data_IF_183778079200
#
_entry.id   IF_183778079200
#
_cell.length_a   1.000
_cell.length_b   1.000
_cell.length_c   1.000
_cell.angle_alpha   90.00
_cell.angle_beta   90.00
_cell.angle_gamma   90.00
#
_symmetry.space_group_name_H-M   'P 1'
#
loop_
_entity.id
_entity.type
_entity.pdbx_description
1 polymer ?
#
# COMPACT_ATOMS: atom_id res chain seq x y z
N UNK A 1 -4.19 13.46 4.38
CA UNK A 1 -2.52 13.86 4.79
C UNK A 1 -2.25 13.03 4.29
N UNK A 2 -0.88 13.11 3.02
CA UNK A 2 0.13 12.81 2.49
C UNK A 2 0.21 11.53 3.55
N UNK A 3 1.38 10.30 2.88
CA UNK A 3 2.32 9.82 3.03
C UNK A 3 3.85 10.20 3.78
N UNK A 4 4.18 10.23 5.61
CA UNK A 4 5.79 11.10 5.45
C UNK A 4 6.37 9.67 4.82
N UNK A 5 7.68 10.47 4.99
CA UNK A 5 9.02 9.74 4.39
C UNK A 5 9.44 8.43 5.51
N UNK A 6 9.16 9.05 7.04
CA UNK A 6 9.32 7.98 7.97
C UNK A 6 7.91 6.67 8.19
N UNK A 7 6.74 7.40 7.53
CA UNK A 7 5.52 6.32 7.69
C UNK A 7 6.41 5.30 6.27
N UNK A 8 6.49 6.21 5.37
CA UNK A 8 6.69 4.80 4.11
C UNK A 8 7.99 4.31 4.25
N UNK A 9 9.16 4.98 5.05
CA UNK A 9 10.01 3.77 5.83
C UNK A 9 9.63 2.87 6.79
N UNK A 10 8.66 2.53 8.03
CA UNK A 10 7.89 2.00 8.55
C UNK A 10 7.04 0.96 7.92
N UNK A 11 6.45 1.20 6.76
CA UNK A 11 5.30 0.32 6.08
C UNK A 11 6.61 -0.34 4.95
N UNK A 12 7.46 0.22 4.19
CA UNK A 12 8.41 -0.74 4.01
C UNK A 12 9.39 -1.79 4.85
N UNK A 13 9.14 -1.24 5.83
CA UNK A 13 10.01 -2.56 6.63
C UNK A 13 8.85 -3.22 7.55
N UNK A 14 7.99 -2.80 7.68
CA UNK A 14 6.68 -4.10 7.66
C UNK A 14 6.24 -4.58 6.74
N UNK A 15 6.63 -4.22 5.26
CA UNK A 15 5.96 -5.14 4.48
C UNK A 15 7.23 -6.22 3.86
N UNK A 16 8.59 -5.33 3.92
CA UNK A 16 9.80 -6.51 3.49
C UNK A 16 10.02 -7.90 4.40
N UNK A 17 9.48 -7.71 6.11
CA UNK A 17 9.30 -8.52 7.04
C UNK A 17 8.00 -9.39 7.01
N UNK A 18 7.02 -9.71 5.91
CA UNK A 18 5.65 -9.64 6.09
C UNK A 18 5.59 -11.37 6.14
N UNK A 19 5.57 -11.92 6.95
CA UNK A 19 4.72 -13.74 6.78
C UNK A 19 3.51 -14.25 5.65
N UNK A 20 2.54 -12.27 6.05
CA UNK A 20 1.12 -12.42 5.23
C UNK A 20 0.91 -11.25 5.18
N UNK A 21 0.15 -10.85 3.85
CA UNK A 21 -0.31 -9.75 3.95
C UNK A 21 -1.49 -8.80 4.60
N UNK A 22 -2.32 -9.67 4.37
CA UNK A 22 -3.95 -9.85 5.60
C UNK A 22 -3.29 -9.61 6.84
N UNK A 23 -2.28 -9.81 7.51
CA UNK A 23 -1.83 -9.78 9.30
C UNK A 23 -0.89 -8.53 9.03
N UNK A 24 -0.04 -8.14 7.85
CA UNK A 24 1.13 -6.89 7.76
C UNK A 24 -0.28 -6.00 7.39
N UNK A 25 -1.36 -5.95 6.67
CA UNK A 25 -2.27 -5.06 6.63
C UNK A 25 -3.01 -4.49 7.94
N UNK A 26 -3.53 -5.32 8.99
CA UNK A 26 -3.90 -5.45 10.23
C UNK A 26 -3.22 -4.55 10.84
N UNK A 27 -2.06 -4.67 10.90
CA UNK A 27 -0.72 -3.82 11.69
C UNK A 27 -0.63 -2.80 11.06
N UNK A 28 -0.15 -2.53 9.85
CA UNK A 28 -1.02 -1.23 9.26
C UNK A 28 -1.97 -0.12 9.32
N UNK A 29 -2.72 -0.86 9.52
CA UNK A 29 -4.00 0.28 9.74
C UNK A 29 -4.19 0.48 11.13
N UNK A 30 -3.92 -0.65 11.99
CA UNK A 30 -3.89 -0.06 13.18
C UNK A 30 -2.60 1.03 13.90
N UNK A 31 -1.79 0.93 12.93
CA UNK A 31 -0.35 1.76 13.03
C UNK A 31 -0.15 3.26 12.23
N UNK A 32 -1.05 3.10 11.14
CA UNK A 32 -1.73 4.30 10.34
C UNK A 32 -3.56 4.11 10.05
N UNK A 33 -3.90 5.11 11.07
CA UNK A 33 -5.04 4.58 11.22
C UNK A 33 -5.79 6.11 10.61
N UNK A 34 -5.15 6.82 10.24
CA UNK A 34 -5.03 8.00 9.47
C UNK A 34 -4.99 7.75 7.86
N UNK A 35 -4.60 6.66 7.57
CA UNK A 35 -4.14 6.49 5.82
C UNK A 35 -5.44 5.52 5.55
N UNK A 36 -5.54 5.79 4.24
CA UNK A 36 -6.73 4.69 3.44
C UNK A 36 -5.90 2.79 3.03
N UNK A 37 -6.53 2.00 3.99
CA UNK A 37 -5.48 1.42 3.46
C UNK A 37 -6.39 0.03 2.30
N UNK A 38 -6.27 -0.08 1.28
CA UNK A 38 -6.92 -1.15 0.18
C UNK A 38 -5.87 -2.29 -0.13
N UNK A 39 -6.87 -3.73 -0.09
CA UNK A 39 -6.30 -4.80 -1.21
C UNK A 39 -6.64 -5.98 -1.71
N UNK A 40 -6.10 -5.95 -2.81
CA UNK A 40 -6.63 -6.72 -3.90
C UNK A 40 -6.21 -7.51 -4.49
N UNK A 41 -6.00 -8.24 -5.47
CA UNK A 41 -5.54 -9.30 -6.23
C UNK A 41 -4.52 -8.54 -7.06
N UNK A 42 -3.16 -9.07 -7.20
CA UNK A 42 -2.22 -8.44 -8.41
C UNK A 42 -2.76 -8.18 -9.64
N UNK A 43 -3.36 -9.14 -10.34
CA UNK A 43 -3.95 -9.12 -11.59
C UNK A 43 -5.25 -7.96 -11.74
N UNK A 44 -5.23 -7.70 -10.38
CA UNK A 44 -6.58 -6.67 -10.06
C UNK A 44 -6.24 -5.58 -10.86
N UNK A 45 -5.06 -4.78 -10.79
CA UNK A 45 -3.65 -3.77 -11.00
C UNK A 45 -3.29 -3.85 -11.67
N UNK A 46 -3.35 -2.79 -12.74
CA UNK A 46 -2.31 -3.18 -13.99
C UNK A 46 -1.01 -1.83 -13.96
N UNK A 47 -1.49 -0.31 -12.85
CA UNK A 47 -0.86 0.17 -13.02
C UNK A 47 0.92 -0.12 -12.19
N UNK A 48 1.46 0.31 -13.01
CA UNK A 48 3.16 0.24 -12.34
C UNK A 48 3.13 0.46 -10.49
N UNK A 49 3.55 -0.52 -9.99
CA UNK A 49 3.80 -0.96 -7.99
C UNK A 49 4.93 0.25 -8.21
N UNK A 50 4.67 1.11 -7.10
CA UNK A 50 5.96 2.10 -6.31
C UNK A 50 6.92 1.20 -5.85
N UNK A 51 6.65 0.11 -5.47
CA UNK A 51 7.61 -0.87 -4.83
C UNK A 51 6.86 -2.26 -4.91
N UNK A 52 7.89 -3.13 -5.08
CA UNK A 52 7.13 -4.52 -5.03
C UNK A 52 8.30 -5.41 -3.82
N UNK A 53 7.20 -6.16 -3.16
CA UNK A 53 7.91 -7.25 -2.52
C UNK A 53 7.85 -8.50 -2.61
N UNK A 54 7.96 -9.39 -1.91
CA UNK A 54 7.54 -11.07 -1.95
C UNK A 54 6.77 -11.23 -1.99
N UNK A 55 5.78 -10.86 -1.13
CA UNK A 55 4.44 -11.03 -1.16
C UNK A 55 2.96 -10.28 -1.73
N UNK A 56 3.73 -8.87 -1.98
CA UNK A 56 2.59 -8.07 -2.50
C UNK A 56 3.54 -6.49 -3.20
N UNK A 57 2.28 -5.83 -3.81
CA UNK A 57 2.89 -4.50 -4.71
C UNK A 57 2.26 -3.80 -3.67
N UNK A 58 3.33 -2.37 -3.85
CA UNK A 58 2.59 -0.99 -3.15
C UNK A 58 2.62 -0.28 -4.08
N UNK A 59 0.99 0.38 -3.89
CA UNK A 59 0.68 1.69 -4.95
C UNK A 59 0.13 2.64 -3.93
N UNK A 60 0.77 3.80 -4.37
CA UNK A 60 -0.15 4.96 -3.55
C UNK A 60 -1.29 5.43 -4.15
N UNK A 61 -2.16 5.03 -3.38
CA UNK A 61 -3.68 6.13 -3.91
C UNK A 61 -3.59 7.77 -3.48
N UNK A 62 -4.48 8.38 -4.42
CA UNK A 62 -5.30 9.36 -3.97
C UNK A 62 -6.78 9.03 -3.87
N UNK A 63 -7.10 9.27 -2.62
CA UNK A 63 -8.65 8.72 -2.40
C UNK A 63 -9.10 10.13 -1.97
N UNK A 64 -8.65 11.45 -2.15
CA UNK A 64 -9.19 12.45 -1.93
C UNK A 64 -10.58 12.98 -2.78
N UNK A 65 -10.57 12.72 -3.70
CA UNK A 65 -12.42 12.20 -5.00
C UNK A 65 -12.79 11.72 -4.98
N UNK A 66 -14.12 11.39 -5.72
CA UNK A 66 -14.69 10.60 -6.15
C UNK A 66 -14.12 9.18 -6.26
N UNK A 67 -13.42 9.08 -7.25
CA UNK A 67 -12.69 8.50 -7.71
C UNK A 67 -11.79 8.04 -7.41
N UNK A 68 -10.54 6.86 -6.84
CA UNK A 68 -9.37 6.54 -6.20
C UNK A 68 -8.46 6.55 -7.65
N UNK A 69 -7.13 7.01 -7.43
CA UNK A 69 -6.18 6.87 -8.71
C UNK A 69 -4.60 6.80 -8.09
N UNK A 70 -4.53 5.38 -8.63
CA UNK A 70 -3.12 5.49 -8.27
C UNK A 70 -1.84 7.08 -9.05
N UNK A 71 -1.46 6.97 -7.98
CA UNK A 71 -0.35 8.05 -8.07
C UNK A 71 1.10 7.52 -7.83
N UNK A 72 2.24 8.41 -8.30
CA UNK A 72 3.65 7.71 -8.33
C UNK A 72 3.98 8.35 -7.19
N UNK A 73 3.31 9.08 -6.40
CA UNK A 73 4.34 10.28 -5.80
C UNK A 73 3.56 10.01 -4.50
N UNK A 74 4.31 9.91 -3.69
CA UNK A 74 3.75 9.67 -1.95
C UNK A 74 3.54 11.01 -1.09
N UNK A 75 3.87 12.21 -1.80
CA UNK A 75 3.26 13.43 -1.11
C UNK A 75 2.17 13.91 -1.67
N UNK A 76 1.43 13.48 -2.72
CA UNK A 76 -0.03 13.02 -3.45
C UNK A 76 -0.80 12.03 -2.49
N UNK A 77 -0.53 11.16 -1.66
CA UNK A 77 -0.96 9.89 -1.97
C UNK A 77 -1.40 9.93 -1.06
N UNK A 78 -2.91 9.84 -0.41
CA UNK A 78 -4.06 9.69 0.69
C UNK A 78 -4.28 8.26 0.87
N UNK A 79 -3.67 7.70 0.54
CA UNK A 79 -4.31 6.12 0.40
C UNK A 79 -2.56 4.83 0.27
N UNK A 80 -2.90 3.68 0.35
CA UNK A 80 -2.31 2.39 0.25
C UNK A 80 -2.98 1.28 -0.21
N UNK A 81 -2.41 1.06 -1.08
CA UNK A 81 -3.13 -0.09 -2.10
C UNK A 81 -1.91 -1.16 -1.80
N UNK A 82 -2.36 -2.30 -0.66
CA UNK A 82 -1.66 -3.38 -1.39
C UNK A 82 -2.24 -4.55 -2.56
N UNK A 83 -1.73 -4.64 -3.74
CA UNK A 83 -2.34 -5.66 -4.79
C UNK A 83 -1.06 -7.19 -4.19
N UNK A 84 -2.15 -7.84 -3.82
CA UNK A 84 -1.81 -9.17 -3.38
C UNK A 84 -0.93 -10.38 -4.29
N UNK A 85 -0.16 -10.27 -4.41
CA UNK A 85 0.48 -11.48 -5.28
C UNK A 85 0.14 -12.93 -4.74
N UNK A 86 -0.54 -13.67 -5.59
CA UNK A 86 -1.25 -15.37 -5.06
C UNK A 86 0.66 -16.14 -5.14
N UNK A 87 0.90 -16.12 -4.17
CA UNK A 87 2.14 -17.15 -3.90
C UNK A 87 2.14 -17.82 -5.69
N UNK A 88 2.82 -18.49 -6.45
CA UNK A 88 3.68 -19.55 -7.16
C UNK A 88 3.13 -20.59 -6.05
#
# INVERSE_FOLDING_TARGET
MAVSADDLAAIDRALANAAGVAETLTKLREAFPYLRWLSCDADDVTEEPFRSYAQADLHFLDCSNHCVHVVADAAQASGVLLAQRRGA
#
